data_IF_756408557664
#
_entry.id   IF_756408557664
#
_cell.length_a   1.000
_cell.length_b   1.000
_cell.length_c   1.000
_cell.angle_alpha   90.00
_cell.angle_beta   90.00
_cell.angle_gamma   90.00
#
_symmetry.space_group_name_H-M   'P 1'
#
loop_
_entity.id
_entity.type
_entity.pdbx_description
1 polymer ?
#
# COMPACT_ATOMS: atom_id res chain seq x y z
N UNK A 1 -8.34 0.97 16.31
CA UNK A 1 -9.53 1.65 15.61
C UNK A 1 -9.63 0.84 14.54
N UNK A 2 -10.47 1.16 13.99
CA UNK A 2 -10.87 0.03 12.38
C UNK A 2 -11.54 0.85 11.43
N UNK A 3 -11.24 0.11 10.50
CA UNK A 3 -11.93 0.66 8.69
C UNK A 3 -13.67 0.05 8.61
N UNK A 4 -14.45 1.29 8.74
CA UNK A 4 -15.85 0.38 7.81
C UNK A 4 -15.66 -0.31 6.84
N UNK A 5 -15.33 -1.00 6.18
CA UNK A 5 -15.32 -1.99 5.09
C UNK A 5 -15.98 -2.70 4.30
N UNK A 6 -17.08 -2.13 3.23
CA UNK A 6 -18.07 -2.81 3.00
C UNK A 6 -19.18 -3.30 3.85
N UNK A 7 -19.53 -2.36 4.97
CA UNK A 7 -20.42 -2.60 6.02
C UNK A 7 -19.97 -3.38 7.09
N UNK A 8 -18.45 -3.82 7.15
CA UNK A 8 -18.17 -4.49 7.97
C UNK A 8 -16.92 -3.91 8.96
N UNK A 9 -16.44 -4.16 10.44
CA UNK A 9 -15.59 -3.17 11.20
C UNK A 9 -14.68 -4.08 10.44
N UNK A 10 -13.47 -3.86 10.49
CA UNK A 10 -11.88 -4.06 10.07
C UNK A 10 -10.79 -3.66 10.84
N UNK A 11 -10.77 -4.57 11.91
CA UNK A 11 -9.37 -4.45 13.05
C UNK A 11 -8.76 -3.64 11.96
N UNK A 12 -7.51 -2.82 13.11
CA UNK A 12 -6.28 -2.58 12.83
C UNK A 12 -5.20 -2.80 13.56
N UNK A 13 -4.05 -2.67 13.77
CA UNK A 13 -3.06 -2.43 14.50
C UNK A 13 -2.32 -1.11 14.98
N UNK A 14 -1.68 -0.77 15.76
CA UNK A 14 -1.65 0.77 16.30
C UNK A 14 -1.05 1.65 15.14
N UNK A 15 -0.76 0.48 14.24
CA UNK A 15 0.10 2.03 12.94
C UNK A 15 -1.19 2.02 11.82
N UNK A 16 -2.32 1.26 12.22
CA UNK A 16 -3.10 1.37 11.34
C UNK A 16 -3.19 0.52 9.94
N UNK A 17 -2.57 -0.59 9.87
CA UNK A 17 -2.71 -1.48 9.01
C UNK A 17 -3.78 -2.51 9.56
N UNK A 18 -4.21 -3.05 8.50
CA UNK A 18 -5.53 -3.90 9.01
C UNK A 18 -4.42 -5.58 9.69
N UNK A 19 -5.46 -6.39 10.27
CA UNK A 19 -4.77 -7.35 10.86
C UNK A 19 -4.95 -8.21 9.54
N UNK A 20 -5.86 -8.72 8.79
CA UNK A 20 -6.46 -9.59 8.01
C UNK A 20 -6.74 -8.37 6.85
N UNK A 21 -5.74 -9.18 5.37
CA UNK A 21 -5.85 -8.15 4.31
C UNK A 21 -6.91 -8.55 3.50
N UNK A 22 -7.20 -7.20 3.04
CA UNK A 22 -8.49 -6.94 2.35
C UNK A 22 -8.52 -6.76 0.73
N UNK A 23 -8.73 -7.13 -0.08
CA UNK A 23 -8.67 -6.81 -1.33
C UNK A 23 -9.51 -6.07 -2.14
N UNK A 24 -10.66 -6.20 -1.82
CA UNK A 24 -12.16 -5.34 -1.91
C UNK A 24 -11.36 -3.79 -2.60
N UNK A 25 -12.14 -3.23 -3.64
CA UNK A 25 -11.78 -1.79 -3.66
C UNK A 25 -12.02 -0.97 -2.80
N UNK A 26 -13.15 -0.96 -2.17
CA UNK A 26 -13.89 -0.77 -0.39
C UNK A 26 -12.26 -0.17 0.43
N UNK A 27 -11.83 -1.42 0.81
CA UNK A 27 -10.56 -1.55 1.71
C UNK A 27 -9.69 -0.05 1.11
N UNK A 28 -9.51 0.03 -0.30
CA UNK A 28 -8.72 0.83 -0.70
C UNK A 28 -8.93 1.88 -0.55
N UNK A 29 -10.65 2.65 -1.13
CA UNK A 29 -11.24 3.75 -1.06
C UNK A 29 -11.10 4.44 0.84
N UNK A 30 -11.70 3.58 1.55
CA UNK A 30 -12.16 3.75 2.69
C UNK A 30 -10.53 4.07 3.74
N UNK A 31 -9.34 3.37 3.15
CA UNK A 31 -8.08 3.61 3.38
C UNK A 31 -7.50 4.94 3.06
N UNK A 32 -7.49 4.78 1.87
CA UNK A 32 -7.10 5.91 1.40
C UNK A 32 -7.44 7.70 1.93
N UNK A 33 -8.66 7.42 2.04
CA UNK A 33 -10.01 8.65 2.31
C UNK A 33 -9.37 8.93 3.70
N UNK A 34 -9.05 7.73 4.93
CA UNK A 34 -8.88 8.22 5.89
C UNK A 34 -7.06 8.80 5.97
N UNK A 35 -6.66 7.99 4.90
CA UNK A 35 -4.88 8.32 4.94
C UNK A 35 -4.79 10.22 3.82
N UNK A 36 -5.47 10.62 3.45
CA UNK A 36 -5.71 11.88 2.94
C UNK A 36 -4.87 11.70 1.62
N UNK A 37 -5.18 10.40 0.93
CA UNK A 37 -4.29 10.24 -0.38
C UNK A 37 -5.76 10.25 -1.33
N UNK A 38 -5.11 10.78 -2.55
CA UNK A 38 -6.08 10.61 -3.33
C UNK A 38 -5.65 9.41 -4.61
N UNK A 39 -6.91 8.67 -5.04
CA UNK A 39 -6.38 7.57 -5.93
C UNK A 39 -6.16 7.75 -7.07
N UNK A 40 -5.14 8.36 -7.62
CA UNK A 40 -5.37 8.49 -9.20
C UNK A 40 -4.56 6.89 -9.55
N UNK A 41 -5.16 6.98 -10.80
CA UNK A 41 -3.84 5.74 -11.91
C UNK A 41 -3.19 4.95 -11.49
N UNK A 42 -2.20 6.24 -10.99
CA UNK A 42 -0.37 5.53 -10.62
C UNK A 42 -0.37 4.86 -9.33
N UNK A 43 -1.42 5.32 -8.33
CA UNK A 43 -1.39 4.71 -6.72
C UNK A 43 -2.40 3.36 -7.17
N UNK A 44 -3.24 3.34 -7.76
CA UNK A 44 -3.95 2.43 -8.52
C UNK A 44 -3.03 1.23 -9.06
N UNK A 45 -2.10 1.63 -9.98
CA UNK A 45 -0.88 0.69 -10.33
C UNK A 45 -0.22 -0.05 -9.35
N UNK A 46 0.53 1.18 -8.12
CA UNK A 46 1.19 0.50 -7.23
C UNK A 46 0.45 -0.76 -6.50
N UNK A 47 -0.87 0.12 -5.75
CA UNK A 47 -1.66 -1.08 -5.01
C UNK A 47 -2.37 -2.35 -5.52
N UNK A 48 -1.98 -2.23 -7.32
CA UNK A 48 -2.78 -3.56 -7.79
C UNK A 48 -1.09 -4.84 -7.50
N UNK A 49 -0.05 -3.84 -7.77
CA UNK A 49 1.07 -4.22 -7.75
C UNK A 49 1.51 -4.81 -6.47
N UNK A 50 1.41 -4.32 -5.23
CA UNK A 50 1.50 -4.58 -3.75
C UNK A 50 0.86 -5.69 -3.46
N UNK A 51 -0.37 -5.79 -3.61
CA UNK A 51 -1.41 -6.78 -3.50
C UNK A 51 -0.97 -8.01 -4.25
N UNK A 52 -0.70 -7.77 -5.56
CA UNK A 52 -0.01 -9.18 -6.67
C UNK A 52 1.17 -9.61 -5.65
N UNK A 53 2.28 -8.85 -5.65
CA UNK A 53 3.51 -9.75 -4.90
C UNK A 53 3.15 -10.20 -2.99
N UNK A 54 2.05 -9.58 -2.79
CA UNK A 54 1.56 -9.87 -1.24
C UNK A 54 0.72 -11.19 -1.25
N UNK A 55 0.04 -11.81 -2.43
CA UNK A 55 -0.59 -12.80 -2.90
C UNK A 55 0.53 -13.91 -3.15
N UNK A 56 1.76 -13.49 -3.96
CA UNK A 56 2.72 -14.13 -4.95
C UNK A 56 3.57 -15.05 -3.35
N UNK A 57 4.02 -13.78 -2.55
CA UNK A 57 5.19 -14.04 -1.19
C UNK A 57 4.39 -14.43 -0.33
N UNK A 58 3.33 -13.45 -0.06
CA UNK A 58 2.52 -13.50 1.41
C UNK A 58 3.42 -12.24 1.97
N UNK A 59 4.36 -11.42 1.51
CA UNK A 59 4.64 -10.63 2.05
C UNK A 59 4.73 -9.29 0.56
N UNK A 60 5.09 -7.92 1.27
CA UNK A 60 5.33 -7.03 0.03
C UNK A 60 6.79 -6.76 0.00
N UNK A 61 7.20 -6.34 -0.59
CA UNK A 61 9.35 -6.08 -1.11
C UNK A 61 9.17 -4.75 -0.45
N UNK A 62 10.62 -4.57 0.22
CA UNK A 62 10.98 -3.35 0.78
C UNK A 62 11.01 -2.64 -0.32
N UNK A 63 11.39 -1.25 0.22
CA UNK A 63 11.29 0.40 -1.17
C UNK A 63 12.29 0.21 -2.20
N UNK A 64 13.74 -0.50 -1.95
CA UNK A 64 14.53 -0.92 -3.06
C UNK A 64 14.08 -2.24 -3.75
N UNK A 65 13.93 -2.76 -3.48
CA UNK A 65 13.34 -3.84 -4.53
C UNK A 65 12.10 -3.69 -5.14
N UNK A 66 10.86 -3.18 -4.09
CA UNK A 66 9.61 -2.05 -5.07
C UNK A 66 10.17 -1.22 -6.15
N UNK A 67 11.19 -0.39 -5.77
CA UNK A 67 11.18 0.31 -7.06
C UNK A 67 12.01 -0.13 -7.58
N UNK A 68 12.91 -1.28 -8.07
CA UNK A 68 13.49 -1.79 -9.02
C UNK A 68 12.52 -2.76 -9.51
N UNK A 69 11.65 -3.48 -8.85
CA UNK A 69 10.35 -3.86 -9.75
C UNK A 69 9.33 -3.16 -10.23
N UNK A 70 9.07 -2.30 -9.76
CA UNK A 70 8.37 -1.39 -10.52
C UNK A 70 8.81 -1.03 -12.12
N UNK A 71 9.90 -0.37 -11.75
CA UNK A 71 10.79 -0.07 -12.95
C UNK A 71 11.10 -1.36 -14.09
N UNK A 72 11.46 -2.28 -13.51
CA UNK A 72 10.92 -3.97 -14.46
C UNK A 72 10.07 -4.43 -15.15
N UNK A 73 9.23 -4.35 -14.51
CA UNK A 73 7.78 -4.56 -14.82
C UNK A 73 7.00 -3.03 -15.31
N UNK A 74 7.40 -2.34 -15.55
CA UNK A 74 7.05 -0.78 -15.98
C UNK A 74 5.61 -0.95 -15.50
N UNK A 75 5.62 -0.53 -14.36
CA UNK A 75 4.18 -0.57 -13.92
C UNK A 75 3.56 0.85 -13.74
N UNK A 76 4.85 2.25 -13.70
CA UNK A 76 4.39 3.01 -13.90
C UNK A 76 5.58 4.10 -14.61
N UNK A 77 5.76 5.20 -14.82
CA UNK A 77 6.57 6.04 -14.97
C UNK A 77 7.52 6.64 -14.05
N UNK A 78 8.38 7.09 -14.59
CA UNK A 78 9.57 7.99 -13.56
C UNK A 78 10.01 7.17 -11.91
N UNK A 79 9.88 6.29 -11.91
CA UNK A 79 10.33 5.48 -11.00
C UNK A 79 11.50 5.79 -10.31
N UNK A 80 10.96 6.35 -8.72
CA UNK A 80 12.23 7.19 -7.90
C UNK A 80 11.65 7.05 -6.36
N UNK A 81 12.35 7.51 -5.78
CA UNK A 81 12.37 7.60 -3.71
C UNK A 81 11.29 8.62 -3.96
N UNK A 82 11.51 9.75 -4.92
CA UNK A 82 10.85 10.91 -4.85
C UNK A 82 9.18 10.37 -4.92
N UNK A 83 9.32 9.85 -6.18
CA UNK A 83 7.84 9.78 -6.61
C UNK A 83 7.25 8.64 -5.73
N UNK A 84 7.84 7.87 -5.35
CA UNK A 84 6.83 6.87 -3.99
C UNK A 84 5.93 8.27 -3.18
N UNK A 85 7.30 8.69 -2.37
CA UNK A 85 6.80 9.49 -1.59
C UNK A 85 6.14 10.64 -1.78
N UNK A 86 6.01 11.11 -3.33
CA UNK A 86 4.82 12.29 -3.82
C UNK A 86 3.49 11.32 -4.17
N UNK A 87 3.68 10.61 -4.19
CA UNK A 87 2.23 9.69 -4.55
C UNK A 87 1.74 9.16 -3.04
N UNK A 88 2.93 8.63 -2.13
CA UNK A 88 2.47 8.06 -0.85
C UNK A 88 3.08 8.77 0.34
N UNK A 89 2.57 10.33 0.51
CA UNK A 89 3.42 11.05 1.61
C UNK A 89 4.02 10.82 2.81
N UNK A 90 3.26 9.44 3.48
CA UNK A 90 3.55 9.41 4.97
C UNK A 90 4.76 7.82 4.42
N UNK A 91 5.72 7.72 4.44
CA UNK A 91 7.04 6.90 4.64
C UNK A 91 6.69 6.57 3.24
N UNK A 92 6.59 6.83 2.17
CA UNK A 92 6.29 6.03 1.01
C UNK A 92 5.31 5.24 0.35
N UNK A 93 5.40 4.50 -0.71
CA UNK A 93 4.54 3.53 -1.53
C UNK A 93 4.97 2.12 -0.10
N UNK A 94 6.25 1.91 0.28
CA UNK A 94 6.46 1.07 0.82
C UNK A 94 5.78 0.83 2.14
N UNK A 95 5.25 1.70 2.58
CA UNK A 95 4.55 2.02 3.97
C UNK A 95 3.02 2.09 3.87
N UNK A 96 3.01 3.62 3.24
CA UNK A 96 1.10 4.02 3.54
C UNK A 96 1.05 3.43 2.25
N UNK A 97 1.70 2.70 1.33
CA UNK A 97 1.03 1.87 -0.24
C UNK A 97 0.34 0.72 0.67
N UNK A 98 1.24 0.03 1.19
CA UNK A 98 0.71 -1.14 1.55
C UNK A 98 -0.72 -0.92 2.76
N UNK A 99 -0.24 0.27 3.24
CA UNK A 99 -1.64 0.55 4.53
C UNK A 99 -2.91 0.39 3.12
N UNK A 100 -2.88 1.30 2.43
CA UNK A 100 -3.76 1.97 1.43
C UNK A 100 -4.52 1.00 0.71
N UNK A 101 -3.19 -0.57 0.30
CA UNK A 101 -3.66 -1.49 -0.62
C UNK A 101 -4.27 -2.59 0.17
N UNK A 102 -4.93 -2.07 1.73
CA UNK A 102 -5.46 -3.39 2.28
C UNK A 102 -4.81 -4.27 2.92
N UNK A 103 -3.70 -4.04 3.14
CA UNK A 103 -2.64 -5.38 3.56
C UNK A 103 -2.17 -5.15 4.63
N UNK A 104 -1.61 -6.29 5.34
CA UNK A 104 -1.43 -6.29 6.69
C UNK A 104 0.45 -5.41 6.77
N UNK A 105 0.39 -5.23 7.88
CA UNK A 105 1.97 -4.33 8.36
C UNK A 105 2.90 -5.41 7.74
N UNK A 106 3.92 -4.70 6.62
CA UNK A 106 5.14 -4.74 5.70
C UNK A 106 6.22 -5.62 6.66
N UNK A 107 6.84 -7.05 6.60
CA UNK A 107 7.78 -7.39 7.35
C UNK A 107 8.90 -6.27 7.19
N UNK A 108 9.31 -5.44 7.94
CA UNK A 108 10.31 -4.88 8.18
C UNK A 108 10.63 -3.77 9.54
N UNK A 109 11.64 -4.04 10.13
CA UNK A 109 12.17 -2.54 10.99
C UNK A 109 11.78 -1.40 10.39
N UNK A 110 10.97 -0.07 10.82
CA UNK A 110 10.84 1.03 10.13
C UNK A 110 11.98 1.72 10.31
N UNK A 111 13.40 1.42 9.67
CA UNK A 111 14.65 2.09 9.09
C UNK A 111 14.19 2.12 7.76
N UNK A 112 13.63 3.96 7.34
CA UNK A 112 14.08 4.57 6.39
C UNK A 112 15.62 5.42 6.60
#
# INVERSE_FOLDING_TARGET
MGYMINGVEKETDDDGYLLEADFSEEAVNAIAAEQGVTMTDDHWAIVNFLRRKYQEDGHTPNLRNMMKMLEEEEVIADVSSSRMFELFPDGGAAKQGVKVAGLTKPFGKGGY
#
